data_IF_163287942749
#
_entry.id   IF_163287942749
#
_cell.length_a   1.000
_cell.length_b   1.000
_cell.length_c   1.000
_cell.angle_alpha   90.00
_cell.angle_beta   90.00
_cell.angle_gamma   90.00
#
_symmetry.space_group_name_H-M   'P 1'
#
loop_
_entity.id
_entity.type
_entity.pdbx_description
1 polymer ?
#
# COMPACT_ATOMS: atom_id res chain seq x y z
N UNK A 1 19.50 -38.78 -37.12
CA UNK A 1 18.31 -38.09 -37.58
C UNK A 1 17.43 -37.42 -36.89
N UNK A 2 17.58 -36.16 -36.50
CA UNK A 2 17.07 -35.46 -35.68
C UNK A 2 15.17 -35.18 -36.15
N UNK A 3 14.41 -35.83 -35.46
CA UNK A 3 13.02 -35.81 -35.87
C UNK A 3 12.33 -34.17 -35.74
N UNK A 4 12.83 -33.47 -36.50
CA UNK A 4 11.93 -31.92 -37.10
C UNK A 4 10.73 -31.67 -36.74
N UNK A 5 9.76 -32.76 -36.75
CA UNK A 5 8.07 -32.98 -36.46
C UNK A 5 7.55 -32.42 -35.33
N UNK A 6 8.85 -32.92 -34.30
CA UNK A 6 8.76 -32.77 -32.54
C UNK A 6 8.92 -31.49 -31.94
N UNK A 7 9.62 -30.46 -33.15
CA UNK A 7 9.29 -28.79 -32.75
C UNK A 7 8.37 -27.89 -33.12
N UNK A 8 7.17 -28.51 -33.60
CA UNK A 8 5.89 -27.60 -34.65
C UNK A 8 4.68 -28.45 -33.74
N UNK A 9 4.63 -28.93 -32.68
CA UNK A 9 4.04 -29.90 -32.08
C UNK A 9 2.85 -28.95 -30.69
N UNK A 10 3.27 -27.72 -30.86
CA UNK A 10 3.18 -27.06 -29.20
C UNK A 10 2.88 -25.37 -29.74
N UNK A 11 2.21 -25.07 -30.99
CA UNK A 11 1.67 -23.75 -31.46
C UNK A 11 -0.22 -24.10 -30.66
N UNK A 12 -0.40 -24.08 -29.81
CA UNK A 12 -1.25 -23.31 -29.17
C UNK A 12 -2.43 -22.45 -30.30
N UNK A 13 -3.38 -22.91 -31.04
CA UNK A 13 -3.69 -22.15 -31.85
C UNK A 13 -4.57 -20.54 -31.17
N UNK A 14 -3.77 -19.53 -31.66
CA UNK A 14 -3.93 -18.70 -30.89
C UNK A 14 -5.47 -17.88 -31.61
N UNK A 15 -5.83 -17.32 -30.69
CA UNK A 15 -7.27 -16.71 -30.80
C UNK A 15 -7.10 -15.80 -31.52
N UNK A 16 -6.86 -14.88 -32.78
CA UNK A 16 -7.11 -13.81 -33.67
C UNK A 16 -8.52 -13.50 -33.65
N UNK A 17 -8.49 -12.06 -34.31
CA UNK A 17 -9.54 -11.17 -34.59
C UNK A 17 -9.63 -9.84 -34.44
N UNK A 18 -11.05 -9.45 -34.46
CA UNK A 18 -11.56 -8.23 -34.33
C UNK A 18 -11.84 -7.96 -32.85
N UNK A 19 -11.53 -6.59 -32.28
CA UNK A 19 -12.50 -6.54 -31.02
C UNK A 19 -12.90 -5.14 -31.18
N UNK A 20 -14.25 -4.95 -30.88
CA UNK A 20 -14.71 -4.03 -30.09
C UNK A 20 -15.41 -3.14 -28.97
N UNK A 21 -15.60 -1.88 -28.55
CA UNK A 21 -15.74 -1.08 -27.73
C UNK A 21 -17.79 -1.24 -27.43
N UNK A 22 -18.25 -1.72 -26.60
CA UNK A 22 -20.00 -1.38 -26.23
C UNK A 22 -19.23 0.01 -25.65
N UNK A 23 -20.54 1.23 -25.67
CA UNK A 23 -20.52 1.94 -25.26
C UNK A 23 -22.18 2.87 -24.98
N UNK A 24 -22.43 3.21 -23.42
CA UNK A 24 -23.70 3.66 -23.55
C UNK A 24 -24.01 5.12 -23.50
N UNK A 25 -24.72 5.71 -24.01
CA UNK A 25 -25.08 7.76 -24.01
C UNK A 25 -26.39 7.68 -22.50
N UNK A 26 -26.22 7.63 -21.51
CA UNK A 26 -26.64 7.73 -20.31
C UNK A 26 -28.07 9.04 -20.67
N UNK A 27 -27.15 10.00 -21.21
CA UNK A 27 -28.36 10.81 -21.63
C UNK A 27 -27.76 11.53 -23.36
N UNK A 28 -28.58 11.31 -23.88
CA UNK A 28 -28.53 12.00 -25.10
C UNK A 28 -27.86 13.77 -25.50
N UNK A 29 -28.40 14.14 -24.77
CA UNK A 29 -28.41 15.49 -24.78
C UNK A 29 -27.25 16.10 -24.16
N UNK A 30 -26.19 15.60 -23.20
CA UNK A 30 -25.21 15.54 -22.99
C UNK A 30 -24.27 14.98 -23.80
N UNK A 31 -24.35 13.88 -24.55
CA UNK A 31 -23.12 13.26 -25.55
C UNK A 31 -22.63 12.62 -24.94
N UNK A 32 -22.45 12.22 -23.57
CA UNK A 32 -21.08 11.39 -22.73
C UNK A 32 -21.33 10.54 -23.16
N UNK A 33 -20.41 9.36 -23.60
CA UNK A 33 -20.35 7.77 -23.65
C UNK A 33 -19.43 7.37 -22.65
N UNK A 34 -20.02 5.99 -22.25
CA UNK A 34 -19.69 5.50 -21.07
C UNK A 34 -18.83 4.04 -21.57
N UNK A 35 -18.26 3.46 -21.35
CA UNK A 35 -17.67 2.06 -21.82
C UNK A 35 -18.05 1.36 -20.57
N UNK A 36 -18.89 0.48 -21.48
CA UNK A 36 -20.08 -0.57 -20.36
C UNK A 36 -19.82 -1.75 -21.15
N UNK A 37 -19.01 -1.87 -21.93
CA UNK A 37 -18.31 -3.80 -22.25
C UNK A 37 -17.30 -3.91 -23.54
N UNK A 38 -17.33 -4.70 -23.78
CA UNK A 38 -16.16 -5.56 -24.90
C UNK A 38 -16.41 -6.34 -25.70
N UNK A 39 -16.92 -6.51 -27.09
CA UNK A 39 -16.91 -7.63 -27.36
C UNK A 39 -15.79 -7.78 -29.12
N UNK A 40 -14.97 -9.61 -28.19
CA UNK A 40 -14.12 -10.08 -29.51
C UNK A 40 -15.06 -11.07 -30.50
N UNK A 41 -14.53 -10.45 -31.82
CA UNK A 41 -14.94 -11.11 -32.95
C UNK A 41 -13.74 -12.03 -33.64
N UNK A 42 -13.65 -13.35 -33.33
CA UNK A 42 -12.63 -13.94 -34.26
C UNK A 42 -12.93 -14.26 -35.85
N UNK A 43 -12.09 -14.58 -36.41
CA UNK A 43 -12.13 -14.88 -37.86
C UNK A 43 -12.97 -15.64 -38.47
N UNK A 44 -13.47 -16.20 -38.13
CA UNK A 44 -14.56 -17.56 -37.84
C UNK A 44 -16.22 -16.90 -37.65
N UNK A 45 -15.90 -15.62 -37.03
CA UNK A 45 -17.31 -15.32 -36.80
C UNK A 45 -17.80 -15.50 -35.19
N UNK A 46 -16.71 -16.45 -34.69
CA UNK A 46 -17.43 -16.26 -33.11
C UNK A 46 -16.92 -15.28 -32.00
N UNK A 47 -17.85 -14.99 -31.53
CA UNK A 47 -17.75 -13.77 -30.55
C UNK A 47 -17.60 -14.21 -29.45
N UNK A 48 -16.88 -13.23 -28.08
CA UNK A 48 -17.16 -13.24 -26.68
C UNK A 48 -17.70 -12.23 -26.23
N UNK A 49 -18.35 -11.95 -25.27
CA UNK A 49 -18.70 -10.31 -24.99
C UNK A 49 -18.35 -10.71 -23.43
N UNK A 50 -17.96 -9.32 -22.62
CA UNK A 50 -18.22 -9.00 -21.31
C UNK A 50 -18.64 -7.61 -21.26
N UNK A 51 -19.66 -7.39 -20.48
CA UNK A 51 -20.60 -6.36 -20.30
C UNK A 51 -20.33 -6.22 -18.25
N UNK A 52 -20.75 -4.61 -18.27
CA UNK A 52 -20.43 -4.23 -16.92
C UNK A 52 -21.43 -4.92 -15.95
N UNK A 53 -20.99 -5.75 -14.38
CA UNK A 53 -21.69 -6.32 -14.49
C UNK A 53 -21.63 -5.74 -12.17
N UNK A 54 -21.16 -4.82 -12.22
CA UNK A 54 -21.53 -3.74 -11.49
C UNK A 54 -21.43 -1.92 -11.25
N UNK A 55 -22.20 -1.63 -10.81
CA UNK A 55 -23.38 -1.08 -11.28
C UNK A 55 -22.92 0.13 -9.91
N UNK A 56 -22.05 -0.11 -8.62
CA UNK A 56 -22.18 1.15 -7.81
C UNK A 56 -21.59 1.96 -7.90
N UNK A 57 -20.62 2.03 -9.24
CA UNK A 57 -19.69 3.96 -9.25
C UNK A 57 -20.85 4.70 -10.60
N UNK A 58 -21.70 3.84 -11.08
CA UNK A 58 -22.74 4.60 -11.56
C UNK A 58 -24.05 5.16 -11.22
N UNK A 59 -24.46 4.46 -9.61
CA UNK A 59 -25.28 5.20 -9.08
C UNK A 59 -24.56 6.41 -8.76
N UNK A 60 -23.30 6.25 -8.35
CA UNK A 60 -22.70 7.83 -7.20
C UNK A 60 -22.23 8.48 -8.30
N UNK A 61 -21.93 7.92 -9.67
CA UNK A 61 -21.68 9.32 -10.38
C UNK A 61 -22.49 10.02 -11.42
N UNK A 62 -24.22 9.07 -11.58
CA UNK A 62 -25.12 9.58 -12.72
C UNK A 62 -26.26 9.82 -11.64
N UNK A 63 -26.32 9.34 -10.43
CA UNK A 63 -27.17 8.78 -9.56
C UNK A 63 -28.13 7.34 -9.85
N UNK A 64 -28.51 6.95 -8.56
CA UNK A 64 -29.61 5.72 -8.90
C UNK A 64 -30.78 5.35 -9.91
N UNK A 65 -31.37 6.74 -10.16
CA UNK A 65 -32.21 6.02 -11.43
C UNK A 65 -31.61 5.39 -12.65
N UNK A 66 -30.17 5.92 -12.65
CA UNK A 66 -29.46 5.11 -14.15
C UNK A 66 -29.38 3.98 -13.93
N UNK A 67 -29.10 3.28 -12.32
CA UNK A 67 -28.54 1.95 -11.99
C UNK A 67 -29.42 0.84 -12.86
N UNK A 68 -30.60 1.01 -12.59
CA UNK A 68 -31.45 -0.01 -13.37
C UNK A 68 -31.67 0.23 -14.73
N UNK A 69 -31.25 1.44 -15.58
CA UNK A 69 -31.04 1.52 -17.28
C UNK A 69 -29.85 0.73 -17.88
N UNK A 70 -28.71 1.53 -17.04
CA UNK A 70 -27.40 0.51 -17.02
C UNK A 70 -27.16 -1.11 -16.52
N UNK A 71 -28.33 -1.62 -15.92
CA UNK A 71 -28.45 -3.00 -16.12
C UNK A 71 -29.26 -3.55 -17.24
N UNK A 72 -30.66 -2.86 -17.51
CA UNK A 72 -31.16 -3.23 -18.80
C UNK A 72 -30.04 -3.25 -20.10
N UNK A 73 -29.66 -2.08 -20.13
CA UNK A 73 -28.65 -1.62 -20.75
C UNK A 73 -27.55 -3.15 -21.95
N UNK A 74 -27.02 -3.38 -19.98
CA UNK A 74 -25.79 -4.21 -20.42
C UNK A 74 -26.62 -5.65 -20.52
N UNK A 75 -27.88 -5.96 -20.10
CA UNK A 75 -28.60 -7.38 -20.65
C UNK A 75 -28.37 -7.44 -22.38
N UNK A 76 -29.40 -6.24 -21.99
CA UNK A 76 -29.57 -6.05 -23.89
C UNK A 76 -28.47 -6.32 -25.25
N UNK A 77 -27.78 -5.41 -24.33
CA UNK A 77 -26.71 -5.24 -25.10
C UNK A 77 -25.38 -6.54 -25.67
N UNK A 78 -25.32 -7.71 -24.62
CA UNK A 78 -25.07 -8.79 -24.22
C UNK A 78 -25.35 -9.81 -25.39
N UNK A 79 -26.66 -9.65 -25.33
CA UNK A 79 -27.47 -10.95 -26.01
C UNK A 79 -27.63 -10.48 -27.86
N UNK A 80 -27.54 -9.05 -28.20
CA UNK A 80 -27.42 -8.26 -29.20
C UNK A 80 -26.20 -8.45 -29.79
N UNK A 81 -25.24 -8.27 -29.21
CA UNK A 81 -23.32 -8.43 -29.57
C UNK A 81 -23.10 -9.81 -29.36
N UNK A 82 -23.83 -10.53 -29.22
CA UNK A 82 -23.70 -12.06 -29.62
C UNK A 82 -24.67 -12.72 -30.91
N UNK A 83 -25.60 -12.43 -31.29
CA UNK A 83 -26.62 -12.99 -32.30
C UNK A 83 -26.72 -12.05 -33.34
N UNK A 84 -26.26 -10.48 -33.06
CA UNK A 84 -26.54 -9.06 -34.50
C UNK A 84 -25.64 -9.00 -35.20
N UNK A 85 -25.82 -8.07 -36.44
CA UNK A 85 -24.53 -7.97 -36.75
C UNK A 85 -23.59 -6.99 -35.97
N UNK A 86 -22.88 -6.57 -35.51
CA UNK A 86 -22.14 -5.30 -34.62
C UNK A 86 -22.00 -4.18 -35.62
N UNK A 87 -22.10 -3.94 -36.68
CA UNK A 87 -22.28 -2.33 -37.13
C UNK A 87 -24.06 -2.00 -36.94
N UNK A 88 -25.02 -2.93 -36.36
CA UNK A 88 -26.68 -2.39 -36.58
C UNK A 88 -26.52 -1.56 -35.51
N UNK A 89 -27.09 -0.41 -35.38
CA UNK A 89 -27.64 0.42 -34.94
C UNK A 89 -29.06 -0.22 -34.02
N UNK A 90 -28.55 -0.15 -32.94
CA UNK A 90 -29.35 -0.96 -31.46
C UNK A 90 -30.02 0.47 -31.09
N UNK A 91 -30.09 1.73 -30.69
CA UNK A 91 -30.41 2.74 -30.09
C UNK A 91 -29.55 3.69 -30.26
N UNK A 92 -29.80 5.09 -30.19
CA UNK A 92 -29.32 6.18 -30.43
C UNK A 92 -27.80 6.80 -28.69
N UNK A 93 -28.33 5.60 -28.00
CA UNK A 93 -28.08 5.43 -26.56
C UNK A 93 -26.81 4.39 -26.36
N UNK A 94 -26.58 3.91 -27.47
CA UNK A 94 -25.71 2.18 -27.21
C UNK A 94 -25.18 2.27 -28.87
N UNK A 95 -24.21 2.57 -28.99
CA UNK A 95 -22.76 2.33 -30.09
C UNK A 95 -21.74 0.82 -29.78
N UNK A 96 -21.74 -0.10 -30.72
CA UNK A 96 -20.80 -1.16 -30.49
C UNK A 96 -19.84 -0.20 -31.89
N UNK A 97 -18.31 0.14 -31.45
CA UNK A 97 -17.27 0.63 -31.91
C UNK A 97 -16.12 -0.12 -32.02
N UNK A 98 -15.95 -0.64 -33.45
CA UNK A 98 -14.78 -1.20 -33.26
C UNK A 98 -13.24 -0.44 -33.17
N UNK A 99 -12.54 -1.36 -32.41
CA UNK A 99 -11.28 -0.61 -32.56
C UNK A 99 -9.90 -1.19 -32.63
N UNK A 100 -10.09 -2.09 -32.99
CA UNK A 100 -8.54 -3.09 -34.16
C UNK A 100 -8.43 -4.24 -33.64
N UNK A 101 -7.19 -4.91 -33.69
CA UNK A 101 -6.84 -6.16 -33.96
C UNK A 101 -6.46 -6.69 -33.24
N UNK A 102 -6.65 -7.81 -32.55
CA UNK A 102 -5.73 -8.32 -31.20
C UNK A 102 -5.78 -10.25 -31.48
N UNK A 103 -5.00 -11.13 -30.21
CA UNK A 103 -4.37 -12.14 -30.30
C UNK A 103 -4.26 -12.57 -29.11
N UNK A 104 -4.64 -13.62 -28.78
CA UNK A 104 -4.45 -14.51 -27.46
C UNK A 104 -4.27 -16.11 -27.32
N UNK A 105 -4.40 -16.50 -26.23
CA UNK A 105 -4.16 -17.97 -26.19
C UNK A 105 -5.98 -18.35 -25.99
N UNK A 106 -7.01 -17.86 -25.55
CA UNK A 106 -8.31 -17.95 -26.10
C UNK A 106 -8.97 -16.64 -25.75
N UNK A 107 -10.91 -16.44 -26.72
CA UNK A 107 -11.24 -15.40 -26.43
C UNK A 107 -11.54 -15.07 -24.93
N UNK A 108 -11.56 -16.08 -24.13
CA UNK A 108 -12.30 -15.12 -22.83
C UNK A 108 -10.92 -14.32 -22.38
N UNK A 109 -9.93 -15.04 -22.60
CA UNK A 109 -8.89 -13.47 -21.57
C UNK A 109 -8.59 -12.68 -22.55
N UNK A 110 -8.66 -12.93 -24.13
CA UNK A 110 -8.58 -11.38 -24.67
C UNK A 110 -9.55 -10.98 -23.92
N UNK A 111 -11.09 -10.85 -23.95
CA UNK A 111 -12.03 -9.88 -23.76
C UNK A 111 -11.98 -9.56 -22.30
N UNK A 112 -11.61 -10.31 -21.13
CA UNK A 112 -10.99 -10.12 -19.93
C UNK A 112 -10.10 -9.36 -19.60
N UNK A 113 -9.26 -9.33 -20.48
CA UNK A 113 -8.04 -8.22 -20.51
C UNK A 113 -8.35 -6.54 -20.78
N UNK A 114 -9.09 -7.00 -22.17
CA UNK A 114 -9.50 -5.46 -22.39
C UNK A 114 -10.63 -5.17 -21.99
N UNK A 115 -11.48 -5.76 -21.37
CA UNK A 115 -12.80 -5.06 -20.62
C UNK A 115 -12.46 -4.44 -19.11
N UNK A 116 -10.84 -4.56 -18.37
CA UNK A 116 -10.35 -4.72 -17.59
C UNK A 116 -9.63 -3.05 -17.96
N UNK A 117 -8.84 -3.01 -19.42
CA UNK A 117 -8.71 -1.78 -19.80
C UNK A 117 -9.05 -0.76 -20.31
N UNK A 118 -10.52 -1.16 -20.62
CA UNK A 118 -10.88 -0.10 -21.27
C UNK A 118 -12.72 0.42 -20.91
N UNK A 119 -13.21 -0.47 -19.82
CA UNK A 119 -14.19 -0.27 -19.05
C UNK A 119 -14.07 0.44 -17.42
N UNK A 120 -13.55 1.42 -17.40
CA UNK A 120 -13.43 1.70 -16.17
C UNK A 120 -13.86 1.91 -14.91
N UNK A 121 -15.36 1.81 -15.40
CA UNK A 121 -16.62 1.04 -14.48
C UNK A 121 -16.49 0.29 -13.45
N UNK A 122 -16.05 -0.81 -14.27
CA UNK A 122 -15.94 -2.33 -13.80
C UNK A 122 -14.68 -2.32 -12.66
N UNK A 123 -13.75 -1.32 -12.55
CA UNK A 123 -13.32 -0.94 -11.04
C UNK A 123 -14.14 -1.33 -10.03
N UNK A 124 -14.12 -2.50 -9.20
CA UNK A 124 -14.77 -2.36 -7.96
C UNK A 124 -14.46 -1.24 -7.14
N UNK A 125 -15.28 -0.09 -6.25
CA UNK A 125 -14.35 1.03 -5.62
C UNK A 125 -14.27 -0.30 -4.69
N UNK A 126 -13.26 -0.65 -4.75
CA UNK A 126 -12.57 -1.03 -3.38
C UNK A 126 -12.37 0.24 -2.35
N UNK A 127 -13.82 0.19 -1.84
CA UNK A 127 -13.69 1.05 -0.86
C UNK A 127 -12.78 0.06 -0.02
N UNK A 128 -11.33 1.50 -0.37
CA UNK A 128 -10.50 1.46 0.75
C UNK A 128 -11.59 1.35 2.35
N UNK A 129 -11.20 0.37 2.72
CA UNK A 129 -12.53 -0.09 4.12
C UNK A 129 -11.49 1.61 5.02
N UNK A 130 -12.71 2.53 5.10
CA UNK A 130 -12.14 3.57 6.51
C UNK A 130 -11.50 2.72 7.63
N UNK A 131 -10.32 1.93 7.30
CA UNK A 131 -9.33 1.74 7.69
C UNK A 131 -9.06 3.23 8.56
N UNK A 132 -8.85 3.30 9.37
CA UNK A 132 -8.53 4.64 10.54
C UNK A 132 -7.68 4.99 9.67
N UNK A 133 -7.14 5.96 8.93
CA UNK A 133 -6.26 6.54 7.57
C UNK A 133 -4.44 6.74 8.88
N UNK A 134 -4.21 5.54 8.07
CA UNK A 134 -2.92 5.35 8.50
C UNK A 134 -2.53 6.85 8.89
N UNK A 135 -1.78 7.34 9.58
CA UNK A 135 -1.79 8.38 10.53
C UNK A 135 -0.36 7.93 11.04
N UNK A 136 0.62 8.78 9.85
CA UNK A 136 2.23 8.67 10.49
C UNK A 136 2.62 9.58 11.68
N UNK A 137 3.67 8.18 12.09
CA UNK A 137 3.72 9.31 13.50
C UNK A 137 5.09 9.88 13.62
N UNK A 138 5.42 11.39 14.03
CA UNK A 138 6.39 11.79 13.73
C UNK A 138 7.43 11.43 15.02
N UNK A 139 8.57 11.45 14.99
CA UNK A 139 9.34 11.41 16.32
C UNK A 139 9.20 12.17 17.32
N UNK A 140 9.09 13.11 16.90
CA UNK A 140 8.99 14.92 18.08
C UNK A 140 7.46 14.48 18.81
N UNK A 141 6.64 14.17 18.06
CA UNK A 141 5.30 13.82 18.61
C UNK A 141 5.21 12.77 19.55
N UNK A 142 5.49 11.29 19.17
CA UNK A 142 6.02 10.46 19.89
C UNK A 142 6.65 10.83 21.28
N UNK A 143 7.57 10.92 20.79
CA UNK A 143 8.74 11.57 22.26
C UNK A 143 7.56 12.56 23.71
N UNK A 144 7.27 13.63 22.86
CA UNK A 144 5.93 14.37 23.52
C UNK A 144 4.78 13.26 24.70
N UNK A 145 4.44 12.38 23.71
CA UNK A 145 3.15 11.13 24.39
C UNK A 145 3.96 10.58 25.38
N UNK A 146 5.58 10.09 24.99
CA UNK A 146 6.23 9.05 25.83
C UNK A 146 6.50 10.01 27.32
N UNK A 147 7.29 11.16 26.73
CA UNK A 147 7.36 12.25 27.99
C UNK A 147 6.21 12.26 29.16
N UNK A 148 4.67 12.47 28.84
CA UNK A 148 3.68 12.48 29.42
C UNK A 148 3.39 11.62 30.01
N UNK A 149 3.42 10.30 29.58
CA UNK A 149 2.97 9.12 30.10
C UNK A 149 4.45 8.79 31.25
N UNK A 150 5.47 8.73 31.08
CA UNK A 150 6.87 8.52 31.80
C UNK A 150 6.76 9.71 33.08
N UNK A 151 6.42 10.71 32.92
CA UNK A 151 6.16 11.47 33.86
C UNK A 151 4.99 11.25 35.09
N UNK A 152 3.66 10.39 34.81
CA UNK A 152 2.91 9.72 35.32
C UNK A 152 3.91 8.57 35.62
N UNK A 153 3.91 7.78 35.70
CA UNK A 153 4.63 6.35 36.03
C UNK A 153 6.07 6.37 36.50
N UNK A 154 6.81 7.25 35.94
CA UNK A 154 8.51 7.47 36.72
C UNK A 154 8.59 8.40 38.27
N UNK A 155 7.48 9.14 38.09
CA UNK A 155 6.73 10.25 39.42
C UNK A 155 8.20 11.21 39.54
N UNK A 156 8.45 10.59 40.83
CA UNK A 156 9.92 11.73 41.51
C UNK A 156 11.39 11.21 40.87
N UNK A 157 11.18 9.78 39.82
CA UNK A 157 12.37 9.52 39.46
C UNK A 157 12.36 9.58 37.83
N UNK A 158 11.26 10.37 37.45
CA UNK A 158 11.29 11.00 36.07
C UNK A 158 12.37 12.03 35.74
N UNK A 159 13.29 12.98 36.29
CA UNK A 159 14.47 13.56 35.99
C UNK A 159 15.73 12.86 35.85
N UNK A 160 15.22 11.56 36.56
CA UNK A 160 17.14 10.91 37.02
C UNK A 160 17.04 10.33 35.35
N UNK A 161 16.17 9.68 34.23
CA UNK A 161 16.10 8.82 33.24
C UNK A 161 15.35 9.96 32.47
N UNK A 162 14.73 10.89 32.24
CA UNK A 162 14.17 11.50 31.03
C UNK A 162 15.04 13.47 31.51
N UNK A 163 16.40 13.92 30.66
CA UNK A 163 16.69 15.27 30.48
C UNK A 163 15.98 15.97 29.87
N UNK A 164 15.75 17.39 30.71
CA UNK A 164 14.94 18.77 30.00
C UNK A 164 15.18 18.31 28.25
N UNK A 165 16.95 18.55 28.24
CA UNK A 165 16.72 18.86 26.64
C UNK A 165 17.39 16.49 26.18
N UNK A 166 16.33 16.70 25.26
CA UNK A 166 16.75 14.68 24.98
C UNK A 166 17.98 15.36 24.09
N UNK A 167 18.80 16.21 23.77
CA UNK A 167 19.93 16.21 22.84
C UNK A 167 20.84 16.17 23.70
N UNK A 168 22.09 15.44 23.90
CA UNK A 168 23.23 15.94 24.68
C UNK A 168 24.51 16.50 23.12
N UNK A 169 25.41 17.39 24.01
CA UNK A 169 26.14 17.51 23.03
C UNK A 169 27.50 16.81 23.23
N UNK A 170 28.09 16.29 21.90
CA UNK A 170 29.67 15.93 22.06
C UNK A 170 30.64 17.11 22.07
N UNK A 171 31.35 17.23 23.30
CA UNK A 171 32.40 18.31 23.16
C UNK A 171 32.29 20.12 22.71
N UNK A 172 33.08 20.48 22.72
CA UNK A 172 32.94 22.25 21.96
C UNK A 172 32.92 22.00 20.75
N UNK A 173 32.90 21.17 19.43
CA UNK A 173 32.59 21.04 18.28
C UNK A 173 30.99 21.14 17.68
N UNK A 174 30.14 21.19 18.43
CA UNK A 174 28.79 21.07 18.81
C UNK A 174 27.84 20.24 18.18
N UNK A 175 28.33 19.16 17.82
CA UNK A 175 27.58 17.89 17.43
C UNK A 175 26.31 17.23 18.43
N UNK A 176 25.08 17.15 18.49
CA UNK A 176 23.89 17.07 19.04
C UNK A 176 23.63 15.45 19.00
N UNK A 177 23.65 14.84 20.01
CA UNK A 177 23.07 13.50 19.81
C UNK A 177 21.51 13.15 20.18
N UNK A 178 20.74 12.71 19.72
CA UNK A 178 19.68 12.63 20.67
C UNK A 178 19.47 11.62 21.11
N UNK A 179 19.56 11.47 22.66
CA UNK A 179 19.73 10.52 23.71
C UNK A 179 18.82 11.38 24.81
N UNK A 180 16.88 10.40 24.59
CA UNK A 180 15.92 11.27 25.09
C UNK A 180 15.70 10.50 26.30
N UNK A 181 16.62 8.94 26.49
CA UNK A 181 16.60 8.26 27.75
C UNK A 181 18.19 7.84 28.09
N UNK A 182 18.65 8.48 29.05
CA UNK A 182 19.87 8.52 29.94
C UNK A 182 19.43 7.97 31.47
N UNK A 183 20.45 7.31 31.87
CA UNK A 183 20.82 6.63 33.23
C UNK A 183 22.27 7.05 33.44
N UNK A 184 22.96 6.51 34.30
CA UNK A 184 24.68 6.59 34.74
C UNK A 184 25.26 5.72 34.01
N UNK A 185 24.96 4.54 33.59
CA UNK A 185 25.31 3.26 32.75
C UNK A 185 25.10 3.23 31.61
N UNK A 186 23.86 4.05 31.17
CA UNK A 186 23.05 3.73 30.11
C UNK A 186 22.50 4.86 28.94
N UNK A 187 22.03 4.73 28.10
CA UNK A 187 21.80 5.48 27.24
C UNK A 187 20.40 5.17 26.17
N UNK A 188 19.66 5.66 25.62
CA UNK A 188 18.49 4.95 24.74
C UNK A 188 18.35 6.20 23.91
N UNK A 189 17.76 5.75 22.73
CA UNK A 189 17.28 6.58 21.56
C UNK A 189 16.03 5.99 21.49
N UNK A 190 14.83 7.03 20.44
CA UNK A 190 13.68 6.85 20.37
C UNK A 190 13.32 7.22 18.70
N UNK A 191 13.27 6.14 18.34
CA UNK A 191 12.67 6.15 16.50
C UNK A 191 10.96 5.77 16.50
N UNK A 192 10.63 6.08 15.60
CA UNK A 192 9.40 6.30 14.92
C UNK A 192 9.83 5.49 13.33
N UNK A 193 8.98 4.19 13.09
CA UNK A 193 8.73 3.90 12.33
C UNK A 193 7.49 3.49 11.98
N UNK A 194 7.02 4.22 11.95
CA UNK A 194 5.17 4.79 11.65
C UNK A 194 4.92 5.79 10.67
N UNK A 195 5.49 5.02 9.58
CA UNK A 195 5.56 5.61 8.28
C UNK A 195 5.13 4.49 7.04
N UNK A 196 4.99 4.96 5.80
CA UNK A 196 4.22 4.72 4.90
C UNK A 196 5.37 4.25 4.06
N UNK A 197 6.58 4.93 4.41
CA UNK A 197 7.84 5.17 3.04
C UNK A 197 8.84 4.28 3.46
N UNK A 198 9.80 3.12 3.66
CA UNK A 198 10.42 2.50 4.13
C UNK A 198 11.70 3.33 4.46
N UNK A 199 12.05 4.38 3.27
CA UNK A 199 13.42 4.72 2.70
C UNK A 199 13.42 5.75 4.32
N UNK A 200 11.93 6.18 4.75
CA UNK A 200 11.95 7.50 5.71
C UNK A 200 12.38 7.04 7.15
N UNK A 201 12.07 5.70 7.18
CA UNK A 201 12.01 4.59 8.22
C UNK A 201 13.41 3.96 8.64
N UNK A 202 14.17 3.68 7.05
CA UNK A 202 15.41 3.45 7.10
C UNK A 202 16.47 4.56 7.99
N UNK A 203 16.15 5.53 7.48
CA UNK A 203 16.88 6.89 8.11
C UNK A 203 17.06 7.23 9.53
N UNK A 204 15.82 7.12 10.11
CA UNK A 204 15.26 7.36 11.39
C UNK A 204 16.21 6.29 12.10
N UNK A 205 16.09 4.87 11.87
CA UNK A 205 16.66 4.38 12.43
C UNK A 205 18.31 3.99 12.50
N UNK A 206 18.40 4.33 11.49
CA UNK A 206 20.14 4.46 11.26
C UNK A 206 20.71 6.04 12.02
N UNK A 207 19.95 6.99 11.85
CA UNK A 207 19.97 8.18 12.50
C UNK A 207 20.00 7.55 14.44
N UNK A 208 18.77 7.24 14.76
CA UNK A 208 19.05 6.70 16.18
C UNK A 208 20.39 5.39 16.89
N UNK A 209 20.62 4.92 15.41
CA UNK A 209 22.39 3.89 16.18
C UNK A 209 23.45 4.93 15.90
N UNK A 210 23.13 5.83 14.93
CA UNK A 210 24.91 6.47 14.54
C UNK A 210 25.21 7.35 16.01
N UNK A 211 23.84 8.38 16.75
CA UNK A 211 23.56 8.65 18.18
C UNK A 211 23.95 7.50 18.89
N UNK A 212 23.24 6.48 19.18
CA UNK A 212 23.65 6.00 20.29
C UNK A 212 25.24 5.45 20.56
N UNK A 213 26.00 4.57 19.06
CA UNK A 213 26.72 3.71 18.94
C UNK A 213 28.22 4.98 19.06
N UNK A 214 27.64 6.12 18.72
CA UNK A 214 28.43 7.66 19.16
C UNK A 214 28.54 7.90 20.78
N UNK A 215 27.54 7.78 21.44
CA UNK A 215 27.19 7.80 22.85
C UNK A 215 28.30 6.84 23.19
N UNK A 216 28.14 5.87 23.12
CA UNK A 216 28.90 4.73 23.58
C UNK A 216 30.23 4.14 23.16
N UNK A 217 30.87 5.30 22.04
CA UNK A 217 32.39 4.83 21.65
C UNK A 217 32.80 6.43 22.24
N UNK A 218 32.09 7.51 22.75
CA UNK A 218 32.46 9.00 23.27
C UNK A 218 32.85 9.53 24.93
N UNK A 219 31.69 8.56 25.42
CA UNK A 219 31.48 8.79 26.45
C UNK A 219 31.42 7.62 27.50
N UNK A 220 32.21 7.86 27.70
CA UNK A 220 33.14 6.62 29.12
C UNK A 220 32.04 6.14 29.81
N UNK A 221 30.94 6.89 29.99
CA UNK A 221 30.22 6.96 31.43
C UNK A 221 29.26 5.89 30.86
N UNK A 222 29.04 5.67 29.64
CA UNK A 222 27.61 4.31 29.05
C UNK A 222 28.59 3.60 28.46
N UNK A 223 28.06 2.24 29.34
CA UNK A 223 28.42 0.95 28.71
C UNK A 223 27.30 -0.24 27.88
N UNK A 224 26.10 0.86 27.73
CA UNK A 224 24.65 -0.27 27.57
C UNK A 224 23.79 0.88 26.48
N UNK A 225 23.51 0.70 25.31
CA UNK A 225 22.76 1.44 24.48
C UNK A 225 21.30 0.59 23.84
N UNK A 226 20.25 1.36 23.63
CA UNK A 226 19.25 1.10 23.30
C UNK A 226 18.78 2.15 22.79
N UNK A 227 17.61 1.31 21.85
CA UNK A 227 16.49 1.92 20.70
C UNK A 227 15.26 1.64 20.94
N UNK A 228 14.20 2.67 21.12
CA UNK A 228 12.80 2.26 21.31
C UNK A 228 12.36 2.64 20.01
N UNK A 229 11.57 1.72 19.36
CA UNK A 229 10.96 2.00 18.16
C UNK A 229 9.58 1.79 17.99
N UNK A 230 8.74 2.66 17.81
CA UNK A 230 7.36 2.55 17.52
C UNK A 230 7.22 1.76 15.89
N UNK A 231 6.80 0.75 15.59
CA UNK A 231 6.56 0.21 14.35
C UNK A 231 4.80 0.55 13.99
N UNK A 232 4.53 0.09 13.11
CA UNK A 232 3.20 0.44 12.03
C UNK A 232 1.82 0.04 12.82
N UNK A 233 1.17 0.75 13.21
CA UNK A 233 -0.01 0.08 13.92
C UNK A 233 -0.67 -0.86 12.34
N UNK A 234 -2.08 -1.48 13.00
CA UNK A 234 -2.50 -2.54 11.96
C UNK A 234 -3.52 -2.29 10.58
N UNK A 235 -3.25 -0.59 10.98
CA UNK A 235 -4.10 0.12 9.88
C UNK A 235 -3.20 0.25 8.56
N UNK A 236 -2.30 0.01 9.01
CA UNK A 236 -1.26 0.19 7.60
C UNK A 236 -1.28 -1.08 6.51
N UNK A 237 -0.88 -0.99 5.77
CA UNK A 237 -1.39 -2.21 4.38
C UNK A 237 -0.69 -3.01 4.71
N UNK A 238 -0.90 -4.27 4.63
CA UNK A 238 -0.34 -5.79 5.15
C UNK A 238 0.86 -5.76 4.68
N UNK A 239 0.98 -5.62 3.14
CA UNK A 239 2.31 -6.05 2.51
C UNK A 239 3.49 -4.80 2.92
N UNK A 240 3.31 -3.51 2.75
CA UNK A 240 3.96 -2.43 3.59
C UNK A 240 4.32 -2.99 4.70
N UNK A 241 3.51 -3.40 5.50
CA UNK A 241 3.80 -3.55 7.25
C UNK A 241 4.57 -4.76 7.39
N UNK A 242 4.73 -5.45 6.72
CA UNK A 242 5.31 -7.12 6.29
C UNK A 242 6.85 -6.72 5.57
N UNK A 243 6.83 -5.40 4.61
CA UNK A 243 8.47 -5.08 4.46
C UNK A 243 8.91 -4.33 5.18
N UNK A 244 8.32 -3.17 6.34
CA UNK A 244 8.72 -2.65 7.06
C UNK A 244 9.53 -3.65 8.35
N UNK A 245 8.45 -4.80 8.55
CA UNK A 245 8.64 -5.87 9.86
C UNK A 245 10.14 -6.16 9.35
N UNK A 246 10.14 -7.04 7.88
CA UNK A 246 11.48 -7.39 7.48
C UNK A 246 12.33 -6.59 7.71
N UNK A 247 12.87 -5.27 7.29
CA UNK A 247 13.83 -4.38 7.02
C UNK A 247 14.59 -4.09 8.63
N UNK A 248 13.25 -3.99 9.90
CA UNK A 248 13.66 -3.77 11.36
C UNK A 248 14.35 -5.08 11.67
N UNK A 249 13.93 -6.16 11.28
CA UNK A 249 14.25 -7.83 11.38
C UNK A 249 15.96 -7.89 11.25
N UNK A 250 16.59 -7.31 9.79
CA UNK A 250 17.39 -7.19 9.64
C UNK A 250 18.30 -6.22 10.20
N UNK A 251 17.63 -5.10 10.31
CA UNK A 251 18.78 -4.12 11.23
C UNK A 251 19.12 -3.88 12.78
N UNK A 252 18.39 -5.36 13.28
CA UNK A 252 18.07 -5.59 14.56
C UNK A 252 19.42 -6.40 14.73
N UNK A 253 19.68 -7.58 13.82
CA UNK A 253 20.44 -7.84 13.47
C UNK A 253 22.25 -7.26 13.93
N UNK A 254 21.93 -6.28 13.09
CA UNK A 254 23.14 -5.20 12.58
C UNK A 254 23.40 -4.16 14.36
N UNK A 255 22.52 -4.05 14.57
CA UNK A 255 22.37 -3.41 15.95
C UNK A 255 22.70 -3.97 17.08
N UNK A 256 22.47 -5.78 16.93
CA UNK A 256 23.40 -6.35 18.10
C UNK A 256 24.27 -6.45 17.88
N UNK A 257 25.11 -7.19 16.54
CA UNK A 257 26.73 -6.73 16.54
C UNK A 257 27.17 -5.48 17.05
N UNK A 258 26.66 -3.84 17.25
CA UNK A 258 27.08 -3.03 17.58
C UNK A 258 26.64 -2.59 19.61
N UNK A 259 26.80 -3.94 19.87
CA UNK A 259 25.96 -4.06 21.37
C UNK A 259 24.67 -2.89 21.72
N UNK A 260 23.64 -2.59 20.59
CA UNK A 260 22.40 -1.83 21.20
C UNK A 260 21.46 -3.03 21.05
N UNK A 261 20.60 -2.76 21.98
CA UNK A 261 19.54 -3.54 22.03
C UNK A 261 18.11 -2.55 21.06
N UNK A 262 17.61 -3.40 20.36
CA UNK A 262 16.54 -2.79 19.51
C UNK A 262 14.98 -3.55 20.61
N UNK A 263 14.32 -2.39 20.76
CA UNK A 263 13.31 -2.59 21.50
C UNK A 263 11.88 -2.54 20.71
N UNK A 264 10.82 -3.07 20.21
CA UNK A 264 9.93 -2.81 19.30
C UNK A 264 8.58 -2.79 19.78
N UNK A 265 7.58 -1.84 19.66
CA UNK A 265 6.34 -2.27 19.82
C UNK A 265 5.70 -1.34 18.91
N UNK A 266 4.15 -2.14 18.28
CA UNK A 266 3.52 -1.61 17.32
C UNK A 266 2.33 -0.58 18.51
N UNK A 267 2.07 -0.56 19.75
CA UNK A 267 1.48 0.02 20.67
C UNK A 267 2.40 1.03 21.64
N UNK A 268 1.74 2.61 21.75
CA UNK A 268 2.34 3.14 22.18
C UNK A 268 2.44 3.21 23.55
N UNK A 269 1.39 2.63 24.21
CA UNK A 269 1.41 2.30 25.56
C UNK A 269 2.47 1.00 26.01
N UNK A 270 2.54 0.22 25.22
CA UNK A 270 3.66 -0.85 25.95
C UNK A 270 5.06 -0.87 25.79
N UNK A 271 5.10 0.33 24.06
CA UNK A 271 6.58 0.97 24.43
C UNK A 271 6.67 1.70 25.85
N UNK A 272 6.09 2.50 25.80
CA UNK A 272 6.30 3.37 27.13
C UNK A 272 6.49 2.42 28.49
N UNK A 273 5.76 1.57 28.75
CA UNK A 273 5.75 0.56 29.68
C UNK A 273 7.23 -0.36 29.15
N UNK A 274 7.63 -0.74 28.49
CA UNK A 274 9.17 -1.39 28.27
C UNK A 274 10.17 0.35 28.59
N UNK A 275 9.77 1.05 27.77
CA UNK A 275 10.62 2.34 28.65
C UNK A 275 10.97 2.40 30.41
N UNK A 276 9.68 2.19 30.81
CA UNK A 276 9.71 2.43 32.24
C UNK A 276 10.89 1.40 32.75
N UNK A 277 10.49 0.10 32.27
CA UNK A 277 11.09 -1.01 32.37
C UNK A 277 12.48 -0.90 32.70
N UNK A 278 13.33 -0.58 31.25
CA UNK A 278 14.30 -0.23 30.71
C UNK A 278 14.80 1.04 31.67
N UNK A 279 14.43 1.92 32.12
CA UNK A 279 14.78 2.68 33.30
C UNK A 279 14.92 2.31 34.88
N UNK A 280 13.82 1.24 35.24
CA UNK A 280 14.50 0.88 36.68
C UNK A 280 14.58 -0.67 36.97
N UNK A 281 15.23 -1.40 35.45
CA UNK A 281 15.99 -2.28 35.80
C UNK A 281 17.68 -1.79 36.02
N UNK A 282 17.88 -1.84 37.09
CA UNK A 282 19.82 -1.94 37.66
C UNK A 282 20.32 -2.46 36.10
#
# INVERSE_FOLDING_TARGET
MIDFNSIFDNEKARSVGHWHVIQWIPDIVAGEALNIGVVFEDNLGNRCVEVLDYFERIGKFLGEGFVYQAKLTCDIVREVALTMPLDLKISEQINIVKRGFTQGDNPADIVTLLFNKVVSLNNKIVEKRKGKNFASIPRDRLYNKMQNKLKSDLELDFSLYVPNNPYEKLNNNGHKLYLPFRSNDKVASLASASYSDIQHIKCNLYDAQRDVNTALKSLDRYNNGSIFVLTPSNDLDITKKNAIENEIEELKWHFNKANIKLITDNNEKKLSDQIVEWCLCA
#
